data_IF_895819295204
#
_entry.id   IF_895819295204
#
_cell.length_a   1.000
_cell.length_b   1.000
_cell.length_c   1.000
_cell.angle_alpha   90.00
_cell.angle_beta   90.00
_cell.angle_gamma   90.00
#
_symmetry.space_group_name_H-M   'P 1'
#
loop_
_entity.id
_entity.type
_entity.pdbx_description
1 polymer ?
#
# COMPACT_ATOMS: atom_id res chain seq x y z
N UNK A 1 -27.98 1.78 18.66
CA UNK A 1 -27.07 1.88 17.57
C UNK A 1 -27.50 1.90 16.94
N UNK A 2 -27.22 2.69 15.75
CA UNK A 2 -27.37 1.72 14.51
C UNK A 2 -26.29 1.28 13.79
N UNK A 3 -26.55 0.05 13.70
CA UNK A 3 -25.19 -0.54 13.64
C UNK A 3 -24.80 0.14 12.10
N UNK A 4 -23.12 0.40 11.52
CA UNK A 4 -22.82 0.76 10.72
C UNK A 4 -22.52 0.07 9.29
N UNK A 5 -23.67 0.07 8.44
CA UNK A 5 -23.62 -0.66 7.49
C UNK A 5 -22.74 -0.52 5.92
N UNK A 6 -21.72 0.75 6.54
CA UNK A 6 -20.84 0.86 5.20
C UNK A 6 -19.68 0.39 5.56
N UNK A 7 -19.68 -0.43 4.34
CA UNK A 7 -18.11 -1.68 4.22
C UNK A 7 -17.06 -0.68 4.31
N UNK A 8 -16.58 0.37 3.70
CA UNK A 8 -15.84 1.12 3.04
C UNK A 8 -16.16 2.64 3.31
N UNK A 9 -15.69 3.54 3.90
CA UNK A 9 -16.20 5.30 4.58
C UNK A 9 -15.44 5.73 3.56
N UNK A 10 -16.07 6.91 2.96
CA UNK A 10 -15.70 8.21 2.28
C UNK A 10 -14.75 9.00 2.65
N UNK A 11 -13.69 9.17 2.12
CA UNK A 11 -12.62 10.03 2.78
C UNK A 11 -12.98 11.28 3.03
N UNK A 12 -12.96 11.91 3.89
CA UNK A 12 -12.61 13.39 4.79
C UNK A 12 -11.70 14.41 3.28
N UNK A 13 -12.15 15.58 3.49
CA UNK A 13 -10.83 16.15 2.88
C UNK A 13 -10.55 16.84 3.73
N UNK A 14 -9.48 16.47 4.03
CA UNK A 14 -8.64 17.59 5.35
C UNK A 14 -7.95 18.73 4.75
N UNK A 15 -7.87 19.02 3.59
CA UNK A 15 -7.14 20.13 3.00
C UNK A 15 -7.16 21.46 3.87
N UNK A 16 -6.23 21.89 4.20
CA UNK A 16 -6.53 23.14 5.02
C UNK A 16 -5.79 24.48 3.89
N UNK A 17 -6.36 25.57 3.80
CA UNK A 17 -5.69 26.61 3.12
C UNK A 17 -4.84 27.73 4.24
N UNK A 18 -5.11 27.53 5.11
CA UNK A 18 -4.31 28.42 5.67
C UNK A 18 -2.64 27.55 6.00
N UNK A 19 -2.33 26.66 6.30
CA UNK A 19 -1.50 25.29 6.30
C UNK A 19 -0.48 25.60 4.77
N UNK A 20 -1.62 25.34 3.97
CA UNK A 20 -1.03 25.59 2.35
C UNK A 20 -0.38 26.38 2.09
N UNK A 21 -1.20 27.93 2.56
CA UNK A 21 -0.36 29.28 2.28
C UNK A 21 0.86 29.06 3.17
N UNK A 22 1.06 28.52 3.69
CA UNK A 22 2.66 28.22 4.32
C UNK A 22 3.96 28.04 3.83
N UNK A 23 3.16 26.72 2.47
CA UNK A 23 4.08 26.03 1.87
C UNK A 23 4.37 27.01 0.72
N UNK A 24 5.61 27.76 1.00
CA UNK A 24 6.16 28.70 -0.13
C UNK A 24 6.84 27.81 -1.19
N UNK A 25 7.38 26.84 -1.61
CA UNK A 25 8.00 26.09 -2.18
C UNK A 25 7.37 24.62 -2.52
N UNK A 26 7.69 24.23 -3.80
CA UNK A 26 7.12 23.02 -4.64
C UNK A 26 7.83 21.86 -3.76
N UNK A 27 8.80 21.78 -3.09
CA UNK A 27 8.88 20.85 -2.25
C UNK A 27 7.91 20.79 -0.90
N UNK A 28 7.31 22.01 -0.37
CA UNK A 28 6.67 22.08 0.53
C UNK A 28 5.05 21.96 0.71
N UNK A 29 4.97 22.24 -0.75
CA UNK A 29 3.46 22.21 -1.29
C UNK A 29 3.21 20.62 -1.36
N UNK A 30 4.30 19.88 -1.98
CA UNK A 30 4.33 18.23 -2.02
C UNK A 30 4.14 17.27 -0.55
N UNK A 31 5.25 17.71 0.54
CA UNK A 31 5.30 17.68 1.55
C UNK A 31 4.04 17.60 2.32
N UNK A 32 3.24 18.83 2.44
CA UNK A 32 2.28 19.23 2.81
C UNK A 32 0.76 18.27 2.59
N UNK A 33 0.90 17.69 1.19
CA UNK A 33 0.03 16.85 0.55
C UNK A 33 0.62 15.80 1.01
N UNK A 34 1.80 15.36 1.19
CA UNK A 34 1.60 13.87 1.56
C UNK A 34 1.82 13.34 2.87
N UNK A 35 1.75 14.44 3.97
CA UNK A 35 1.29 14.05 5.10
C UNK A 35 -0.40 14.02 5.42
N UNK A 36 -1.18 14.58 4.49
CA UNK A 36 -2.36 14.67 4.53
C UNK A 36 -2.92 13.63 4.03
N UNK A 37 -2.12 13.08 3.10
CA UNK A 37 -2.44 11.56 2.33
C UNK A 37 -1.92 10.81 3.19
N UNK A 38 -1.05 10.46 3.82
CA UNK A 38 -0.66 9.32 5.13
C UNK A 38 -1.18 9.42 6.41
N UNK A 39 -1.43 10.25 6.73
CA UNK A 39 -2.42 10.82 8.03
C UNK A 39 -3.80 9.95 8.01
N UNK A 40 -4.00 9.57 6.79
CA UNK A 40 -5.28 8.52 6.53
C UNK A 40 -4.86 7.32 5.86
N UNK A 41 -4.81 6.38 6.87
CA UNK A 41 -4.52 4.94 6.67
C UNK A 41 -5.27 4.06 5.70
N UNK A 42 -6.78 4.88 5.54
CA UNK A 42 -7.66 4.58 4.52
C UNK A 42 -7.19 4.55 2.85
N UNK A 43 -6.03 5.52 2.78
CA UNK A 43 -5.46 5.97 1.57
C UNK A 43 -4.32 5.81 1.59
N UNK A 44 -3.55 5.57 2.69
CA UNK A 44 -1.36 4.95 2.16
C UNK A 44 -1.40 4.11 3.74
N UNK A 45 -1.22 3.43 3.13
CA UNK A 45 -0.68 2.24 4.66
C UNK A 45 1.04 2.81 5.15
N UNK A 46 1.00 2.24 6.06
CA UNK A 46 2.52 2.50 6.83
C UNK A 46 3.67 2.09 5.62
N UNK A 47 4.69 2.96 5.40
CA UNK A 47 5.48 3.47 4.44
C UNK A 47 5.15 3.05 3.06
N UNK A 48 3.66 2.65 2.47
CA UNK A 48 3.07 2.39 1.10
C UNK A 48 3.05 4.04 0.45
N UNK A 49 2.97 3.78 -1.20
CA UNK A 49 2.90 5.10 -1.19
C UNK A 49 3.37 6.20 -1.60
N UNK A 50 3.80 6.83 -2.79
CA UNK A 50 4.85 7.67 -3.06
C UNK A 50 4.54 9.11 -3.70
N UNK A 51 4.67 10.48 -3.67
CA UNK A 51 4.36 11.52 -3.77
C UNK A 51 5.28 12.07 -4.45
N UNK A 52 5.35 12.79 -5.92
CA UNK A 52 6.67 14.03 -6.28
C UNK A 52 5.56 15.51 -6.86
N UNK A 53 6.92 16.42 -6.88
CA UNK A 53 6.30 17.04 -7.52
C UNK A 53 7.72 17.76 -8.70
N UNK A 54 6.93 18.17 -9.28
CA UNK A 54 8.17 18.87 -10.83
C UNK A 54 8.04 20.31 -10.62
N UNK A 55 9.29 20.68 -10.69
CA UNK A 55 9.74 22.20 -10.75
C UNK A 55 11.64 22.50 -10.76
N UNK A 56 12.17 23.39 -10.72
CA UNK A 56 13.09 23.85 -11.19
C UNK A 56 13.90 23.92 -9.69
N UNK A 57 14.96 23.15 -9.50
CA UNK A 57 16.09 23.24 -8.64
C UNK A 57 17.63 24.07 -9.18
N UNK A 58 18.25 24.45 -8.15
CA UNK A 58 20.01 24.87 -8.45
C UNK A 58 20.89 23.42 -8.63
N UNK A 59 21.39 23.16 -9.83
CA UNK A 59 22.42 22.58 -9.56
C UNK A 59 23.82 22.77 -8.88
N UNK A 60 24.72 21.66 -8.53
CA UNK A 60 26.03 21.98 -7.78
C UNK A 60 26.86 23.26 -8.53
N UNK A 61 26.47 23.71 -9.63
CA UNK A 61 27.20 25.09 -10.55
C UNK A 61 26.64 26.45 -10.68
N UNK A 62 24.97 26.05 -9.57
CA UNK A 62 24.45 27.25 -8.93
C UNK A 62 23.62 27.76 -10.77
N UNK A 63 23.45 26.78 -11.63
CA UNK A 63 22.23 26.31 -12.90
C UNK A 63 21.03 26.19 -12.18
N UNK A 64 20.02 26.95 -12.51
CA UNK A 64 18.47 26.45 -12.60
C UNK A 64 18.28 25.31 -13.65
N UNK A 65 17.85 24.43 -12.84
CA UNK A 65 17.46 23.06 -13.84
C UNK A 65 16.05 22.29 -13.52
N UNK A 66 15.62 21.56 -14.94
CA UNK A 66 14.59 20.89 -14.47
C UNK A 66 14.76 19.62 -13.71
N UNK A 67 13.47 20.07 -12.38
CA UNK A 67 13.69 18.82 -11.43
C UNK A 67 12.66 18.07 -11.17
N UNK A 68 12.61 16.94 -10.45
CA UNK A 68 11.39 15.83 -9.85
C UNK A 68 12.22 16.08 -8.80
N UNK A 69 11.00 16.09 -7.40
CA UNK A 69 11.30 15.32 -6.19
C UNK A 69 10.26 14.23 -5.85
N UNK A 70 10.98 13.42 -5.67
CA UNK A 70 10.20 12.07 -5.73
C UNK A 70 10.25 11.23 -4.32
N UNK A 71 9.78 10.84 -3.34
CA UNK A 71 9.29 10.19 -1.87
C UNK A 71 10.85 9.03 -1.74
N UNK A 72 11.64 9.26 -1.04
CA UNK A 72 12.68 8.35 -0.66
C UNK A 72 11.99 7.27 -0.61
N UNK A 73 12.69 5.98 -0.43
CA UNK A 73 12.52 4.74 -0.17
C UNK A 73 12.62 4.37 1.49
N UNK A 74 11.56 3.95 2.02
CA UNK A 74 11.65 3.48 3.13
C UNK A 74 11.04 4.68 4.50
N UNK A 75 10.81 5.79 3.53
CA UNK A 75 9.80 6.49 4.56
C UNK A 75 8.53 6.56 4.57
N UNK A 76 7.54 6.97 5.51
CA UNK A 76 5.84 7.11 5.60
C UNK A 76 5.16 8.07 5.58
N UNK A 77 4.44 8.31 4.33
CA UNK A 77 3.83 9.92 4.30
C UNK A 77 3.94 10.60 4.89
N UNK A 78 3.08 10.24 6.22
CA UNK A 78 2.60 11.07 7.05
C UNK A 78 3.71 11.25 8.25
N UNK A 79 4.58 10.98 8.21
CA UNK A 79 5.98 11.62 9.23
C UNK A 79 7.37 11.98 8.40
N UNK A 80 7.35 11.74 7.23
CA UNK A 80 8.51 11.97 6.22
C UNK A 80 8.50 13.80 6.15
N UNK A 81 10.12 13.99 6.38
CA UNK A 81 10.22 15.54 5.65
C UNK A 81 10.85 16.00 4.67
N UNK A 82 10.90 16.95 4.37
CA UNK A 82 11.59 17.68 3.21
C UNK A 82 13.18 16.97 2.63
N UNK A 83 13.93 16.07 3.43
CA UNK A 83 14.72 15.48 3.59
C UNK A 83 14.68 13.91 2.79
N UNK A 84 13.65 13.64 3.09
CA UNK A 84 12.97 12.19 2.80
C UNK A 84 12.52 11.97 1.16
N UNK A 85 12.44 13.11 0.18
CA UNK A 85 12.23 13.12 -0.69
C UNK A 85 14.06 13.06 -1.80
N UNK A 86 13.81 12.73 -2.71
CA UNK A 86 14.97 12.86 -3.88
C UNK A 86 14.60 13.83 -5.13
N UNK A 87 15.78 14.69 -5.27
CA UNK A 87 15.83 15.78 -6.38
C UNK A 87 16.22 15.07 -7.60
N UNK A 88 15.72 14.70 -8.73
CA UNK A 88 16.46 14.35 -9.33
C UNK A 88 16.74 15.17 -10.70
N UNK A 89 17.71 15.59 -11.67
CA UNK A 89 17.20 15.91 -12.36
C UNK A 89 16.17 15.56 -14.15
N UNK A 90 15.14 16.37 -14.09
CA UNK A 90 14.25 15.56 -14.65
C UNK A 90 14.48 15.09 -16.42
N UNK A 91 15.78 16.25 -17.03
CA UNK A 91 15.85 16.20 -18.11
C UNK A 91 16.93 15.23 -18.44
N UNK A 92 17.64 14.44 -17.38
CA UNK A 92 18.35 13.14 -17.31
C UNK A 92 17.38 12.09 -17.34
N UNK A 93 15.93 12.10 -16.68
CA UNK A 93 14.70 11.16 -16.38
C UNK A 93 14.18 10.51 -17.49
N UNK A 94 13.73 11.68 -18.21
CA UNK A 94 12.29 11.52 -19.06
C UNK A 94 13.30 10.55 -20.00
N UNK A 95 14.28 10.94 -20.89
CA UNK A 95 14.45 9.78 -22.15
C UNK A 95 14.62 8.55 -22.16
N UNK A 96 14.19 8.04 -20.41
CA UNK A 96 14.53 6.15 -20.42
C UNK A 96 12.54 6.29 -20.89
N UNK A 97 11.92 7.10 -21.10
CA UNK A 97 10.80 6.81 -21.75
C UNK A 97 10.44 6.29 -23.17
N UNK A 98 11.74 6.70 -23.93
CA UNK A 98 12.21 6.17 -25.12
C UNK A 98 12.77 4.74 -25.17
N UNK A 99 13.27 4.20 -23.86
CA UNK A 99 13.70 3.20 -24.44
C UNK A 99 12.99 1.54 -24.34
N UNK A 100 12.76 0.81 -25.17
CA UNK A 100 12.30 -0.35 -25.23
C UNK A 100 11.90 -1.11 -24.36
N UNK A 101 13.19 -1.05 -23.12
CA UNK A 101 13.33 -2.20 -21.89
C UNK A 101 14.62 -1.66 -21.33
N UNK A 102 14.89 -1.92 -20.01
CA UNK A 102 15.62 -1.35 -19.17
C UNK A 102 15.17 -2.64 -17.93
N UNK A 103 16.43 -3.10 -17.00
CA UNK A 103 16.42 -3.78 -15.92
C UNK A 103 15.92 -2.84 -14.61
N UNK A 104 15.47 -3.31 -13.83
CA UNK A 104 15.36 -2.57 -12.32
C UNK A 104 16.71 -2.06 -11.97
N UNK A 105 17.13 -2.59 -11.70
CA UNK A 105 19.04 -2.81 -11.48
C UNK A 105 19.80 -1.52 -12.19
N UNK A 106 19.80 -1.68 -13.85
CA UNK A 106 19.95 -0.68 -14.13
C UNK A 106 19.13 1.05 -14.26
N UNK A 107 18.02 0.67 -14.08
CA UNK A 107 16.69 2.05 -13.75
C UNK A 107 17.54 2.80 -12.41
N UNK A 108 17.87 1.61 -11.40
CA UNK A 108 18.25 2.35 -9.95
C UNK A 108 19.35 2.97 -10.16
N UNK A 109 20.42 2.22 -10.85
CA UNK A 109 21.75 2.75 -10.65
C UNK A 109 21.89 4.00 -11.91
N UNK A 110 21.07 3.98 -12.84
CA UNK A 110 20.73 5.48 -13.72
C UNK A 110 19.82 6.47 -12.96
N UNK A 111 19.23 6.37 -12.25
CA UNK A 111 18.90 7.31 -11.13
C UNK A 111 19.28 7.28 -10.01
N UNK A 112 20.03 7.43 -9.60
CA UNK A 112 21.24 7.06 -8.72
C UNK A 112 22.16 8.71 -9.36
N UNK A 113 22.48 8.31 -10.61
CA UNK A 113 23.07 9.39 -11.41
C UNK A 113 22.71 10.74 -11.55
N UNK A 114 21.38 10.39 -11.60
CA UNK A 114 20.61 11.64 -11.80
C UNK A 114 20.12 13.13 -11.08
N UNK A 115 20.61 11.98 -9.67
CA UNK A 115 20.42 13.44 -8.35
C UNK A 115 21.09 14.30 -8.23
N UNK A 116 20.53 15.19 -7.72
CA UNK A 116 21.09 16.78 -7.59
C UNK A 116 22.07 16.96 -6.23
N UNK A 117 21.38 15.61 -5.29
CA UNK A 117 22.15 15.30 -4.07
C UNK A 117 22.52 14.65 -3.45
N UNK A 118 23.69 14.09 -3.83
CA UNK A 118 24.13 12.62 -3.40
C UNK A 118 24.06 12.11 -2.20
N UNK A 119 23.55 13.07 -1.24
CA UNK A 119 23.38 12.43 0.06
C UNK A 119 22.00 12.12 0.18
N UNK A 120 20.81 12.83 -0.97
CA UNK A 120 19.59 12.45 -0.65
C UNK A 120 18.97 10.89 -0.49
N UNK A 121 18.37 10.49 -0.06
CA UNK A 121 17.98 8.99 0.44
C UNK A 121 17.59 8.36 -1.42
N UNK A 122 18.02 6.83 -1.53
CA UNK A 122 17.68 6.42 -2.69
C UNK A 122 16.04 6.73 -3.48
N UNK A 123 15.84 7.38 -4.35
CA UNK A 123 14.41 7.38 -5.16
C UNK A 123 13.71 6.42 -4.73
N UNK A 124 12.45 6.26 -4.89
CA UNK A 124 11.43 5.15 -5.01
C UNK A 124 11.52 4.56 -6.41
N UNK A 125 11.24 3.13 -6.19
CA UNK A 125 11.49 2.21 -7.89
C UNK A 125 10.40 2.63 -8.34
N UNK A 126 9.40 3.08 -8.17
CA UNK A 126 8.29 4.23 -8.61
C UNK A 126 8.57 5.21 -9.42
N UNK A 127 9.54 5.88 -9.32
CA UNK A 127 9.84 7.49 -9.61
C UNK A 127 10.08 7.43 -11.37
N UNK A 128 9.77 6.71 -12.04
CA UNK A 128 9.75 6.74 -13.71
C UNK A 128 8.11 6.57 -13.74
N UNK A 129 7.45 6.28 -12.92
CA UNK A 129 6.11 6.26 -12.95
C UNK A 129 5.62 8.17 -12.66
N UNK A 130 6.18 8.65 -12.02
CA UNK A 130 6.10 10.01 -11.55
C UNK A 130 6.53 10.91 -12.67
N UNK A 131 7.65 10.40 -13.53
CA UNK A 131 8.23 11.65 -14.55
C UNK A 131 7.64 11.04 -15.85
N UNK A 132 6.78 9.94 -15.99
CA UNK A 132 6.65 9.78 -16.92
C UNK A 132 5.10 10.47 -17.07
N UNK A 133 4.35 10.64 -16.12
CA UNK A 133 2.87 11.68 -15.51
C UNK A 133 3.62 13.35 -16.77
N UNK A 134 2.75 13.86 -17.25
CA UNK A 134 3.11 15.07 -17.72
C UNK A 134 2.36 16.13 -16.89
N UNK A 135 2.48 16.02 -15.64
CA UNK A 135 1.90 16.74 -14.95
C UNK A 135 2.34 17.27 -13.23
N UNK A 136 2.46 18.15 -12.90
CA UNK A 136 3.33 19.36 -11.76
C UNK A 136 3.19 18.10 -10.87
N UNK A 137 2.31 17.66 -10.13
CA UNK A 137 2.12 16.85 -8.76
C UNK A 137 1.57 15.58 -9.03
N UNK A 138 2.31 14.56 -8.61
CA UNK A 138 1.45 13.11 -9.15
C UNK A 138 1.44 12.35 -7.88
N UNK A 139 0.20 12.13 -7.44
CA UNK A 139 0.45 10.98 -6.18
C UNK A 139 -0.19 9.50 -6.83
N UNK A 140 0.78 8.75 -6.05
CA UNK A 140 0.79 7.48 -6.14
C UNK A 140 0.05 6.88 -4.64
N UNK A 141 -0.70 6.23 -4.25
CA UNK A 141 -1.37 5.37 -3.40
C UNK A 141 -2.24 4.18 -3.14
N UNK A 142 -2.48 3.38 -1.96
CA UNK A 142 -2.46 2.28 -2.63
C UNK A 142 -4.14 2.61 -1.14
N UNK A 143 -5.06 2.94 -1.82
CA UNK A 143 -6.11 3.71 -0.93
C UNK A 143 -6.80 1.85 -0.83
N UNK A 144 -8.05 2.08 0.36
CA UNK A 144 -8.63 0.48 1.04
C UNK A 144 -9.80 0.46 -0.16
N UNK A 145 -10.29 1.64 -0.46
CA UNK A 145 -11.55 1.38 -1.37
C UNK A 145 -10.81 0.94 -2.74
N UNK A 146 -10.23 1.50 -3.73
CA UNK A 146 -9.63 1.48 -4.93
C UNK A 146 -9.34 -0.68 -4.73
N UNK A 147 -8.06 -0.51 -3.73
CA UNK A 147 -7.69 -2.51 -3.66
C UNK A 147 -9.00 -2.96 -3.58
N UNK A 148 -9.82 -2.72 -2.77
CA UNK A 148 -11.07 -3.69 -2.99
C UNK A 148 -11.45 -3.70 -4.25
N UNK A 149 -12.01 -2.67 -5.38
CA UNK A 149 -12.60 -3.51 -6.64
C UNK A 149 -11.01 -3.97 -6.84
N UNK A 150 -9.77 -3.31 -7.32
CA UNK A 150 -8.42 -4.27 -7.80
C UNK A 150 -8.27 -5.40 -7.43
N UNK A 151 -8.32 -5.57 -6.61
CA UNK A 151 -8.21 -7.22 -6.27
C UNK A 151 -8.86 -7.85 -6.62
N UNK A 152 -10.30 -7.55 -6.84
CA UNK A 152 -11.94 -8.38 -7.38
C UNK A 152 -11.21 -8.65 -8.64
N UNK A 153 -12.00 -10.10 -8.95
CA UNK A 153 -12.29 -10.76 -10.02
C UNK A 153 -12.45 -10.36 -11.41
N UNK A 154 -13.42 -9.65 -11.14
CA UNK A 154 -14.15 -8.63 -11.79
C UNK A 154 -13.69 -7.45 -11.73
N UNK A 155 -12.19 -6.20 -11.20
CA UNK A 155 -12.50 -5.80 -11.36
C UNK A 155 -11.77 -4.26 -12.12
N UNK A 156 -11.57 -5.22 -13.31
CA UNK A 156 -11.32 -4.38 -14.56
C UNK A 156 -12.87 -3.69 -15.07
N UNK A 157 -13.95 -4.82 -15.11
CA UNK A 157 -14.86 -4.51 -15.23
C UNK A 157 -15.76 -3.18 -13.98
N UNK A 158 -15.16 -3.14 -13.20
CA UNK A 158 -16.09 -2.55 -11.77
C UNK A 158 -15.07 -1.10 -12.09
N UNK A 159 -14.20 -1.11 -12.42
CA UNK A 159 -13.27 -0.12 -12.46
C UNK A 159 -14.06 0.91 -13.63
N UNK A 160 -14.26 0.75 -15.03
CA UNK A 160 -14.68 0.95 -16.12
C UNK A 160 -16.52 0.90 -15.39
N UNK A 161 -16.99 0.54 -14.61
CA UNK A 161 -18.25 0.66 -14.17
C UNK A 161 -18.60 2.20 -12.98
N UNK A 162 -17.26 2.24 -12.42
CA UNK A 162 -17.18 2.84 -11.51
C UNK A 162 -16.78 4.78 -11.92
N UNK A 163 -15.73 4.66 -13.26
CA UNK A 163 -14.82 5.71 -13.20
C UNK A 163 -15.26 6.03 -14.90
N UNK A 164 -15.61 4.88 -15.66
CA UNK A 164 -15.93 5.58 -17.28
C UNK A 164 -15.12 5.41 -17.96
N UNK A 165 -14.64 6.22 -18.68
CA UNK A 165 -13.61 6.80 -19.60
C UNK A 165 -12.56 7.71 -19.10
N UNK A 166 -13.02 7.87 -17.54
CA UNK A 166 -12.16 8.74 -16.79
C UNK A 166 -10.60 7.67 -15.98
N UNK A 167 -10.76 6.50 -16.24
CA UNK A 167 -9.90 5.62 -15.86
C UNK A 167 -9.35 5.05 -16.84
N UNK A 168 -8.12 4.60 -16.75
CA UNK A 168 -7.12 3.72 -17.33
C UNK A 168 -6.98 2.64 -16.08
N UNK A 169 -6.94 1.31 -16.64
CA UNK A 169 -6.41 -0.01 -16.25
C UNK A 169 -5.50 -0.55 -16.44
N UNK A 170 -4.22 -0.76 -15.62
CA UNK A 170 -3.35 -1.25 -15.74
C UNK A 170 -3.26 -3.07 -15.09
N UNK A 171 -2.31 -4.30 -16.04
CA UNK A 171 -2.83 -5.09 -15.53
C UNK A 171 -1.43 -5.58 -14.48
N UNK A 172 -1.95 -6.06 -13.56
CA UNK A 172 -0.69 -6.50 -12.51
C UNK A 172 0.91 -6.92 -13.38
N UNK A 173 1.55 -5.96 -12.68
CA UNK A 173 2.81 -5.79 -13.19
C UNK A 173 3.94 -5.41 -11.77
N UNK A 174 4.61 -5.97 -11.72
CA UNK A 174 5.81 -6.11 -10.60
C UNK A 174 6.11 -3.88 -10.72
N UNK A 175 6.02 -3.71 -9.96
CA UNK A 175 6.83 -2.07 -9.39
C UNK A 175 8.58 -2.23 -9.84
N UNK A 176 8.61 -1.47 -11.18
CA UNK A 176 9.99 -0.79 -11.66
C UNK A 176 9.32 -0.20 -13.17
N UNK A 177 10.65 -0.41 -13.80
CA UNK A 177 10.42 0.22 -15.39
C UNK A 177 9.45 0.00 -15.98
N UNK A 178 8.96 -1.28 -16.83
CA UNK A 178 7.47 -1.71 -17.22
C UNK A 178 6.86 -1.37 -16.45
N UNK A 179 6.31 -0.97 -15.50
CA UNK A 179 4.86 -0.45 -14.80
C UNK A 179 5.14 0.56 -15.34
N UNK A 180 6.21 1.66 -15.21
CA UNK A 180 6.32 3.30 -15.22
C UNK A 180 6.13 3.54 -16.87
N UNK A 181 6.44 2.73 -17.96
CA UNK A 181 6.18 2.88 -18.86
C UNK A 181 4.72 2.80 -19.85
N UNK A 182 4.08 1.72 -18.85
CA UNK A 182 2.72 1.09 -19.16
C UNK A 182 1.95 2.54 -18.62
N UNK A 183 2.30 3.43 -17.29
CA UNK A 183 1.12 4.35 -16.55
C UNK A 183 1.81 5.56 -17.91
N UNK A 184 2.80 5.74 -18.10
CA UNK A 184 3.04 6.90 -18.83
C UNK A 184 2.90 7.03 -20.27
N UNK A 185 2.22 5.95 -20.86
CA UNK A 185 2.02 5.42 -21.97
C UNK A 185 0.35 5.66 -22.35
N UNK A 186 -0.61 5.43 -21.12
CA UNK A 186 -1.58 5.22 -21.14
C UNK A 186 -1.89 6.91 -20.59
N UNK A 187 -1.36 7.82 -19.86
CA UNK A 187 -1.62 9.13 -19.87
C UNK A 187 -1.62 9.72 -21.27
N UNK A 188 -0.40 9.12 -22.01
CA UNK A 188 0.17 10.07 -23.05
C UNK A 188 -0.72 9.73 -24.10
N UNK A 189 -1.23 8.78 -24.03
CA UNK A 189 -2.52 8.23 -25.50
C UNK A 189 -3.78 8.80 -25.26
N UNK A 190 -4.53 8.99 -23.63
CA UNK A 190 -5.63 9.44 -23.71
C UNK A 190 -5.30 10.55 -22.37
N UNK A 191 -5.10 12.12 -23.01
CA UNK A 191 -4.56 12.85 -22.42
C UNK A 191 -6.26 13.32 -21.49
N UNK A 192 -7.45 12.97 -21.51
CA UNK A 192 -8.44 13.41 -20.82
C UNK A 192 -8.50 12.24 -19.48
N UNK A 193 -7.73 11.41 -19.43
CA UNK A 193 -7.66 10.66 -17.89
C UNK A 193 -7.15 11.36 -16.68
N UNK A 194 -7.77 10.90 -15.82
CA UNK A 194 -7.71 11.58 -14.65
C UNK A 194 -7.35 10.91 -13.47
N UNK A 195 -7.29 9.29 -13.85
CA UNK A 195 -6.65 8.36 -12.76
C UNK A 195 -6.17 7.39 -13.50
N UNK A 196 -4.87 6.47 -13.22
CA UNK A 196 -4.60 5.11 -13.55
C UNK A 196 -5.39 4.09 -12.17
N UNK A 197 -5.23 2.99 -12.30
CA UNK A 197 -6.00 1.84 -11.59
C UNK A 197 -5.05 1.32 -11.57
N UNK A 198 -3.75 0.47 -10.84
CA UNK A 198 -3.25 -0.65 -10.90
C UNK A 198 -3.79 -1.62 -10.72
N UNK A 199 -4.06 -3.16 -11.73
CA UNK A 199 -4.88 -4.04 -10.83
C UNK A 199 -3.30 -5.00 -9.64
N UNK A 200 -4.08 -4.90 -8.04
CA UNK A 200 -3.42 -5.69 -6.98
C UNK A 200 -2.64 -5.07 -6.63
N UNK A 201 -2.60 -3.21 -6.79
CA UNK A 201 -1.46 -2.58 -6.28
C UNK A 201 -2.21 -1.24 -5.67
N UNK A 202 -2.72 -0.13 -6.69
CA UNK A 202 -3.05 0.65 -5.69
C UNK A 202 -3.81 1.88 -7.53
N UNK A 203 -3.37 2.70 -7.25
CA UNK A 203 -4.03 4.65 -7.57
C UNK A 203 -3.12 5.27 -8.06
N UNK A 204 -3.23 5.87 -9.10
CA UNK A 204 -1.94 7.12 -9.58
C UNK A 204 -3.23 8.33 -9.77
N UNK A 205 -2.85 9.35 -9.78
CA UNK A 205 -3.70 10.51 -9.39
C UNK A 205 -2.81 11.62 -9.87
N UNK A 206 -2.89 13.01 -10.56
CA UNK A 206 -2.40 14.06 -10.74
C UNK A 206 -3.00 14.98 -11.06
N UNK A 207 -1.90 16.49 -11.03
CA UNK A 207 -2.56 17.24 -11.02
C UNK A 207 -1.63 18.45 -11.10
N UNK A 208 -2.27 19.65 -11.48
CA UNK A 208 -0.79 21.20 -11.69
C UNK A 208 -0.89 21.28 -10.87
N UNK A 209 -1.44 21.31 -9.45
CA UNK A 209 -0.60 21.84 -7.83
C UNK A 209 -0.85 20.51 -6.82
N UNK A 210 -0.51 20.98 -6.49
CA UNK A 210 -0.50 19.95 -5.03
C UNK A 210 -2.39 19.87 -4.30
N UNK A 211 -3.04 20.68 -4.03
CA UNK A 211 -3.94 20.75 -4.26
C UNK A 211 -4.59 20.18 -5.04
N UNK A 212 -5.29 20.41 -6.36
CA UNK A 212 -5.61 19.64 -7.24
C UNK A 212 -5.59 17.85 -7.44
N UNK A 213 -4.23 17.62 -6.88
CA UNK A 213 -3.71 16.43 -7.34
C UNK A 213 -4.33 15.38 -5.65
N UNK A 214 -4.40 16.25 -4.42
CA UNK A 214 -4.98 16.00 -3.39
C UNK A 214 -6.20 15.79 -3.41
N UNK A 215 -7.11 16.65 -4.14
CA UNK A 215 -8.93 16.77 -3.89
C UNK A 215 -9.16 15.73 -4.92
N UNK A 216 -8.51 15.29 -5.97
CA UNK A 216 -8.68 14.30 -6.88
C UNK A 216 -8.87 13.72 -6.01
N UNK A 217 -7.86 13.13 -5.31
CA UNK A 217 -6.93 11.54 -4.66
C UNK A 217 -8.60 11.49 -4.09
N UNK A 218 -8.78 12.77 -2.79
CA UNK A 218 -10.38 12.51 -2.00
C UNK A 218 -11.01 11.84 -2.87
N UNK A 219 -11.73 12.38 -4.10
CA UNK A 219 -12.79 12.02 -4.86
C UNK A 219 -12.69 10.93 -5.31
N UNK A 220 -11.64 10.36 -5.84
CA UNK A 220 -12.04 9.01 -6.74
C UNK A 220 -11.79 7.96 -5.51
N UNK A 221 -11.18 8.27 -4.54
CA UNK A 221 -11.38 7.68 -3.59
C UNK A 221 -12.73 7.21 -2.82
N UNK A 222 -13.22 8.49 -2.48
CA UNK A 222 -14.82 8.79 -1.92
C UNK A 222 -15.71 7.89 -3.08
N UNK A 223 -15.41 8.47 -4.24
CA UNK A 223 -16.74 7.55 -5.25
C UNK A 223 -16.32 6.12 -5.18
N UNK A 224 -15.10 5.42 -4.98
CA UNK A 224 -14.76 4.33 -5.17
C UNK A 224 -15.52 3.53 -3.69
N UNK A 225 -15.48 4.12 -2.37
CA UNK A 225 -16.00 3.76 -1.55
C UNK A 225 -17.55 3.32 -1.77
N UNK A 226 -18.47 4.57 -2.00
CA UNK A 226 -19.72 4.78 -2.51
C UNK A 226 -20.17 3.82 -3.47
N UNK A 227 -19.30 3.05 -4.50
CA UNK A 227 -19.34 2.27 -5.59
C UNK A 227 -19.34 1.22 -4.99
N UNK A 228 -18.07 0.64 -3.61
CA UNK A 228 -18.16 -0.55 -2.87
C UNK A 228 -19.17 -1.26 -2.27
N UNK A 229 -19.46 0.25 -1.12
CA UNK A 229 -20.77 0.02 -0.49
C UNK A 229 -21.92 -0.34 -1.46
N UNK A 230 -22.30 0.43 -2.59
CA UNK A 230 -23.77 -0.45 -3.10
C UNK A 230 -23.52 -1.25 -4.06
N UNK A 231 -22.22 -1.83 -4.59
CA UNK A 231 -22.28 -3.89 -4.79
C UNK A 231 -22.64 -4.58 -3.51
N UNK A 232 -22.09 -4.15 -2.38
CA UNK A 232 -21.99 -5.07 -1.43
C UNK A 232 -22.98 -5.31 0.05
N UNK A 233 -23.64 -4.31 -0.86
CA UNK A 233 -25.31 -3.56 0.23
C UNK A 233 -25.89 -4.78 0.86
N UNK A 234 -26.45 -5.58 0.03
CA UNK A 234 -27.17 -6.95 0.01
C UNK A 234 -26.32 -8.39 0.65
N UNK A 235 -24.60 -7.72 0.91
CA UNK A 235 -24.00 -8.91 1.08
C UNK A 235 -23.43 -9.19 2.79
N UNK A 236 -23.83 -10.51 3.38
CA UNK A 236 -22.89 -10.25 4.97
C UNK A 236 -21.75 -10.18 4.26
N UNK A 237 -21.08 -9.52 5.33
CA UNK A 237 -19.49 -9.32 5.43
C UNK A 237 -19.08 -10.71 5.42
N UNK A 238 -17.77 -11.17 4.76
CA UNK A 238 -17.03 -12.50 5.37
C UNK A 238 -17.90 -13.79 5.01
N UNK A 239 -19.09 -13.91 4.37
CA UNK A 239 -20.26 -14.75 4.35
C UNK A 239 -20.80 -15.12 5.61
N UNK A 240 -21.11 -13.91 6.51
CA UNK A 240 -21.28 -14.23 7.91
C UNK A 240 -20.43 -14.62 9.09
N UNK A 241 -21.60 -14.86 10.57
CA UNK A 241 -20.77 -15.61 11.30
C UNK A 241 -20.61 -16.77 11.18
N UNK A 242 -19.54 -17.64 12.03
CA UNK A 242 -19.22 -19.08 12.11
C UNK A 242 -20.23 -19.54 12.92
N UNK A 243 -20.99 -18.90 13.97
CA UNK A 243 -22.02 -19.52 14.60
C UNK A 243 -21.68 -20.53 15.85
N UNK A 244 -19.78 -20.23 16.28
CA UNK A 244 -19.27 -20.71 17.27
C UNK A 244 -19.22 -20.07 18.63
N UNK A 245 -19.39 -20.49 19.39
CA UNK A 245 -19.60 -19.86 20.67
C UNK A 245 -18.38 -19.11 20.72
N UNK A 246 -18.52 -17.98 21.01
CA UNK A 246 -18.15 -16.41 21.03
C UNK A 246 -17.80 -16.16 22.52
N UNK A 247 -16.05 -16.24 22.90
CA UNK A 247 -15.80 -16.04 24.42
C UNK A 247 -15.99 -14.90 24.54
N UNK A 248 -16.41 -14.68 26.09
CA UNK A 248 -16.50 -13.42 26.59
C UNK A 248 -15.04 -12.78 26.94
N UNK A 249 -15.26 -11.71 27.20
CA UNK A 249 -13.91 -10.40 27.18
C UNK A 249 -13.25 -10.76 28.31
N UNK A 250 -13.51 -11.13 29.37
CA UNK A 250 -12.71 -11.89 30.42
C UNK A 250 -12.26 -13.27 30.33
N UNK A 251 -12.70 -14.22 29.90
CA UNK A 251 -12.59 -15.40 29.21
C UNK A 251 -11.78 -15.31 27.77
N UNK A 252 -11.55 -14.34 27.18
CA UNK A 252 -10.64 -13.85 26.09
C UNK A 252 -9.23 -13.33 26.28
N UNK A 253 -9.55 -12.50 27.67
CA UNK A 253 -8.35 -12.50 28.28
C UNK A 253 -7.56 -13.49 29.16
N UNK A 254 -8.65 -14.26 29.62
CA UNK A 254 -7.72 -15.36 30.29
C UNK A 254 -6.88 -16.37 29.65
N UNK A 255 -7.60 -16.52 28.10
CA UNK A 255 -7.57 -17.45 27.19
C UNK A 255 -5.40 -16.94 26.28
N UNK A 256 -5.67 -15.69 26.20
CA UNK A 256 -4.83 -15.03 25.78
C UNK A 256 -3.81 -14.40 26.26
N UNK A 257 -3.81 -14.69 27.89
CA UNK A 257 -2.77 -14.84 28.77
C UNK A 257 -1.95 -16.14 28.72
N UNK A 258 -2.91 -17.29 28.67
CA UNK A 258 -1.86 -18.64 28.44
C UNK A 258 -1.08 -19.02 27.06
N UNK A 259 -1.85 -18.52 25.87
CA UNK A 259 -1.45 -18.78 24.72
C UNK A 259 -0.47 -17.97 24.31
N UNK A 260 -0.46 -16.26 24.66
CA UNK A 260 0.64 -15.43 24.04
C UNK A 260 2.06 -16.12 24.13
N UNK A 261 2.51 -16.26 25.53
CA UNK A 261 3.67 -17.11 26.01
C UNK A 261 3.92 -18.40 25.11
N UNK A 262 3.28 -19.70 24.61
CA UNK A 262 3.14 -20.50 24.10
C UNK A 262 3.50 -19.87 22.30
N UNK A 263 2.57 -19.09 22.20
CA UNK A 263 3.22 -18.19 20.77
C UNK A 263 3.94 -17.54 20.52
N UNK A 264 4.44 -16.81 21.30
CA UNK A 264 5.75 -15.60 21.77
C UNK A 264 7.12 -17.04 21.83
N UNK A 265 7.22 -18.07 22.62
CA UNK A 265 7.94 -18.92 22.53
C UNK A 265 8.27 -20.00 20.99
N UNK A 266 7.14 -20.12 20.22
CA UNK A 266 7.70 -20.52 19.22
C UNK A 266 7.76 -19.81 18.24
N UNK A 267 7.52 -18.40 18.12
CA UNK A 267 8.10 -17.11 16.68
C UNK A 267 9.21 -16.81 17.45
N UNK A 268 10.07 -17.00 18.47
CA UNK A 268 11.23 -16.70 18.74
C UNK A 268 12.27 -17.44 18.92
N UNK A 269 12.48 -18.28 18.04
CA UNK A 269 13.24 -19.29 18.12
C UNK A 269 14.60 -18.38 17.22
N UNK A 270 16.16 -19.38 17.26
CA UNK A 270 16.91 -18.67 16.80
C UNK A 270 17.35 -17.65 17.99
N UNK A 271 17.22 -17.71 18.98
CA UNK A 271 18.01 -16.51 20.01
C UNK A 271 17.15 -14.89 20.02
N UNK A 272 16.47 -14.73 18.60
CA UNK A 272 15.59 -13.62 18.92
C UNK A 272 14.54 -13.02 19.39
N UNK A 273 14.37 -12.65 20.48
CA UNK A 273 13.01 -12.32 21.20
C UNK A 273 11.57 -11.58 20.57
N UNK A 274 11.06 -12.03 20.23
CA UNK A 274 9.63 -11.22 19.34
C UNK A 274 8.85 -10.71 20.49
N UNK A 275 8.18 -9.24 20.13
CA UNK A 275 7.14 -8.87 20.59
C UNK A 275 5.87 -8.91 20.25
N UNK A 276 4.87 -9.58 20.92
CA UNK A 276 3.77 -9.83 20.13
C UNK A 276 2.45 -8.04 20.48
N UNK A 277 2.08 -8.30 19.63
CA UNK A 277 1.01 -7.25 20.19
C UNK A 277 -0.50 -8.14 19.54
N UNK A 278 -1.52 -7.82 20.35
CA UNK A 278 -2.99 -8.77 20.18
C UNK A 278 -4.12 -7.54 19.57
N UNK A 279 -4.25 -7.74 18.40
CA UNK A 279 -5.77 -6.63 17.64
C UNK A 279 -6.58 -7.36 18.36
N UNK A 280 -7.65 -6.89 18.49
CA UNK A 280 -8.99 -7.28 19.40
C UNK A 280 -9.86 -6.25 18.97
N UNK A 281 -9.88 -5.33 17.70
CA UNK A 281 -10.51 -4.40 17.18
C UNK A 281 -12.06 -5.43 16.35
N UNK A 282 -12.78 -4.46 16.31
CA UNK A 282 -14.13 -5.13 16.31
C UNK A 282 -13.66 -6.04 14.44
N UNK A 283 -13.21 -5.38 13.71
CA UNK A 283 -12.98 -5.76 12.57
C UNK A 283 -12.10 -6.55 12.21
N UNK A 284 -10.71 -7.11 13.03
CA UNK A 284 -10.28 -8.25 13.31
C UNK A 284 -11.46 -9.61 13.90
N UNK A 285 -11.65 -8.94 14.93
CA UNK A 285 -12.46 -10.19 15.36
C UNK A 285 -13.33 -10.45 14.30
N UNK A 286 -14.12 -9.90 13.66
CA UNK A 286 -15.52 -10.19 12.99
C UNK A 286 -14.51 -10.88 11.70
N UNK A 287 -13.50 -10.85 11.24
CA UNK A 287 -13.08 -11.34 9.87
C UNK A 287 -12.55 -12.65 10.81
N UNK A 288 -11.88 -13.05 11.70
CA UNK A 288 -11.70 -14.06 12.37
C UNK A 288 -12.37 -15.07 12.88
N UNK A 289 -13.61 -14.76 13.24
CA UNK A 289 -15.19 -15.40 13.28
C UNK A 289 -16.01 -15.57 12.22
N UNK A 290 -16.00 -15.48 11.08
CA UNK A 290 -16.09 -15.45 10.28
C UNK A 290 -16.53 -16.38 9.18
N UNK A 291 -17.16 -17.11 8.34
CA UNK A 291 -16.96 -18.65 7.79
C UNK A 291 -16.33 -18.12 6.41
N UNK A 292 -15.63 -17.09 5.89
CA UNK A 292 -14.76 -16.99 4.74
C UNK A 292 -13.25 -16.77 5.48
N UNK A 293 -13.22 -16.27 6.65
CA UNK A 293 -11.93 -15.95 7.36
C UNK A 293 -10.55 -16.78 6.70
N UNK A 294 -10.92 -18.21 7.16
CA UNK A 294 -10.21 -19.21 6.89
C UNK A 294 -9.57 -19.35 5.48
N UNK A 295 -10.39 -18.97 4.15
CA UNK A 295 -10.09 -19.00 3.22
C UNK A 295 -9.96 -17.43 2.74
N UNK A 296 -10.52 -16.37 2.75
CA UNK A 296 -9.79 -15.17 2.85
C UNK A 296 -8.44 -14.56 2.88
N UNK A 297 -8.04 -15.14 4.33
CA UNK A 297 -6.85 -15.05 4.63
C UNK A 297 -5.40 -15.81 3.96
N UNK A 298 -5.71 -16.45 2.99
CA UNK A 298 -4.78 -17.31 2.19
C UNK A 298 -4.95 -16.90 1.10
N UNK A 299 -5.62 -15.90 0.44
CA UNK A 299 -5.88 -15.73 -1.10
C UNK A 299 -4.50 -14.77 -0.94
N UNK A 300 -3.92 -14.03 0.00
CA UNK A 300 -2.26 -13.16 -0.07
C UNK A 300 -2.71 -12.02 -0.04
N UNK A 301 -1.97 -10.81 -0.21
CA UNK A 301 -1.85 -9.45 0.69
C UNK A 301 -2.66 -8.98 -0.62
N UNK A 302 -3.40 -7.57 -0.28
CA UNK A 302 -4.01 -6.72 -1.05
C UNK A 302 -3.15 -5.37 -1.98
N UNK A 303 -2.17 -5.28 -1.37
CA UNK A 303 -1.00 -4.23 -2.11
C UNK A 303 0.31 -4.93 -1.64
N UNK A 304 1.13 -4.49 -2.32
CA UNK A 304 2.73 -4.25 -1.89
C UNK A 304 2.61 -3.53 -0.84
N UNK A 305 2.37 -2.93 -0.18
CA UNK A 305 3.53 -2.23 1.68
C UNK A 305 2.65 -3.42 2.20
N UNK A 306 1.89 -4.88 2.06
CA UNK A 306 1.82 -5.96 2.98
C UNK A 306 3.13 -7.03 2.96
N UNK A 307 3.45 -6.79 1.77
CA UNK A 307 4.41 -7.89 1.75
C UNK A 307 6.07 -7.15 2.19
N UNK A 308 5.80 -6.10 2.19
CA UNK A 308 7.30 -5.38 2.54
C UNK A 308 7.47 -5.99 4.37
N UNK A 309 6.54 -5.36 4.53
CA UNK A 309 6.06 -5.11 6.52
C UNK A 309 5.53 -6.82 7.44
N UNK A 310 5.06 -7.77 6.03
CA UNK A 310 4.43 -9.24 6.55
C UNK A 310 4.70 -10.05 5.41
N UNK A 311 4.88 -11.15 6.14
CA UNK A 311 4.95 -12.56 5.08
C UNK A 311 3.57 -12.65 4.02
N UNK A 312 4.08 -13.06 3.33
CA UNK A 312 3.17 -13.44 2.29
C UNK A 312 1.13 -14.05 2.42
N UNK A 313 1.00 -14.64 3.59
CA UNK A 313 0.07 -15.14 4.06
C UNK A 313 0.35 -15.38 5.59
N UNK A 314 -1.00 -14.85 6.47
CA UNK A 314 -0.75 -15.05 7.67
C UNK A 314 -1.19 -16.46 8.12
N UNK A 315 -0.67 -17.25 9.51
CA UNK A 315 -0.47 -18.24 9.74
C UNK A 315 -2.42 -18.16 10.21
N UNK A 316 -3.08 -18.95 9.94
CA UNK A 316 -4.05 -19.44 10.32
C UNK A 316 -4.64 -20.88 11.59
N UNK A 317 -5.00 -20.08 12.67
CA UNK A 317 -4.92 -21.14 13.78
C UNK A 317 -6.37 -21.41 13.74
N UNK A 318 -7.13 -22.17 14.02
CA UNK A 318 -8.39 -22.65 13.85
C UNK A 318 -8.66 -23.06 15.43
N UNK A 319 -9.74 -22.72 16.22
CA UNK A 319 -10.11 -22.58 17.19
C UNK A 319 -11.50 -22.52 17.61
N UNK A 320 -11.90 -23.50 17.98
CA UNK A 320 -13.65 -23.30 18.64
C UNK A 320 -13.89 -23.60 20.41
N UNK A 321 -13.94 -22.79 20.81
CA UNK A 321 -13.88 -23.09 22.39
C UNK A 321 -15.25 -23.20 22.56
N UNK A 322 -16.30 -23.73 22.14
CA UNK A 322 -17.47 -25.00 22.18
C UNK A 322 -16.37 -26.44 22.02
N UNK A 323 -15.52 -27.05 21.69
CA UNK A 323 -15.26 -27.88 21.25
C UNK A 323 -13.82 -28.19 21.40
N UNK A 324 -13.05 -27.55 21.45
CA UNK A 324 -11.24 -27.36 21.94
C UNK A 324 -11.43 -26.86 23.07
N UNK A 325 -10.24 -27.47 23.55
CA UNK A 325 -9.53 -27.57 24.94
C UNK A 325 -8.08 -26.26 24.57
N UNK A 326 -8.20 -25.56 25.36
CA UNK A 326 -6.79 -24.77 25.58
C UNK A 326 -5.20 -25.47 25.06
N UNK A 327 -5.47 -26.82 25.80
CA UNK A 327 -4.26 -27.89 25.46
C UNK A 327 -3.92 -27.70 23.65
N UNK A 328 -5.10 -28.07 23.15
CA UNK A 328 -5.76 -28.38 21.76
C UNK A 328 -4.91 -27.25 21.03
N UNK A 329 -5.17 -25.68 21.32
CA UNK A 329 -4.92 -24.80 21.14
C UNK A 329 -3.63 -24.43 21.12
N UNK A 330 -2.84 -24.76 21.69
CA UNK A 330 -1.65 -24.47 22.38
C UNK A 330 -0.72 -25.51 20.78
N UNK A 331 -1.02 -26.55 21.04
CA UNK A 331 -0.08 -27.27 20.19
C UNK A 331 -0.73 -27.26 18.84
N UNK A 332 -2.38 -27.27 18.68
CA UNK A 332 -1.91 -26.21 16.91
C UNK A 332 -1.01 -25.16 16.44
N UNK A 333 -1.04 -23.93 17.95
CA UNK A 333 -0.03 -22.53 17.54
C UNK A 333 1.64 -23.26 17.69
N UNK A 334 1.70 -24.55 18.12
CA UNK A 334 3.37 -24.67 17.77
C UNK A 334 3.12 -25.73 16.70
N UNK A 335 2.61 -26.48 16.11
CA UNK A 335 3.21 -27.14 14.98
C UNK A 335 2.73 -25.90 13.80
N UNK A 336 1.45 -25.06 13.73
CA UNK A 336 1.52 -24.25 12.55
C UNK A 336 2.75 -23.53 12.31
N UNK A 337 3.31 -22.66 13.65
CA UNK A 337 4.47 -21.94 13.24
C UNK A 337 5.41 -22.91 13.08
N UNK A 338 5.45 -24.02 13.09
CA UNK A 338 7.04 -25.09 12.65
C UNK A 338 6.17 -24.93 11.38
N UNK A 339 4.94 -25.55 10.79
CA UNK A 339 4.71 -25.84 9.36
C UNK A 339 5.00 -24.83 8.64
N UNK A 340 4.40 -23.24 9.16
CA UNK A 340 4.40 -22.25 8.47
C UNK A 340 6.19 -21.72 8.00
N UNK A 341 6.76 -22.15 9.63
CA UNK A 341 8.63 -21.81 8.80
C UNK A 341 8.46 -22.31 7.58
N UNK A 342 8.41 -24.30 7.69
CA UNK A 342 8.87 -24.87 6.53
C UNK A 342 8.41 -24.11 5.24
N UNK A 343 6.99 -23.99 4.92
CA UNK A 343 6.11 -23.63 3.88
C UNK A 343 6.82 -22.26 3.35
N UNK A 344 7.11 -21.35 4.65
CA UNK A 344 7.48 -20.20 4.16
C UNK A 344 9.31 -19.94 3.08
N UNK A 345 10.38 -21.03 3.98
CA UNK A 345 11.47 -21.29 3.44
C UNK A 345 11.41 -22.25 2.38
N UNK A 346 10.02 -22.95 2.06
CA UNK A 346 9.86 -24.00 0.54
C UNK A 346 9.98 -22.67 -0.20
N UNK A 347 9.06 -21.63 -0.20
CA UNK A 347 8.48 -20.67 -0.61
C UNK A 347 9.67 -19.61 -1.40
N UNK A 348 10.50 -19.67 -0.44
CA UNK A 348 11.76 -18.48 -0.59
C UNK A 348 12.60 -19.32 -1.24
N UNK A 349 13.05 -20.39 -1.07
CA UNK A 349 13.56 -21.31 -2.07
C UNK A 349 13.72 -21.46 -3.41
N UNK A 350 12.13 -21.67 -3.71
CA UNK A 350 11.64 -21.13 -5.23
C UNK A 350 11.53 -20.18 -5.57
N UNK A 351 11.55 -19.05 -5.05
CA UNK A 351 11.41 -17.58 -5.53
C UNK A 351 12.40 -16.58 -5.46
N UNK A 352 13.71 -16.87 -4.93
CA UNK A 352 14.50 -16.58 -4.21
C UNK A 352 15.96 -16.28 -5.56
N UNK A 353 16.32 -15.28 -5.45
CA UNK A 353 17.68 -15.38 -6.67
C UNK A 353 18.66 -15.56 -5.80
N UNK A 354 19.77 -15.61 -6.10
CA UNK A 354 21.73 -15.99 -5.75
C UNK A 354 21.78 -14.95 -4.35
N UNK A 355 21.54 -13.40 -4.42
CA UNK A 355 21.44 -12.41 -3.58
C UNK A 355 20.31 -12.11 -2.79
N UNK A 356 19.48 -12.70 -2.83
CA UNK A 356 18.05 -12.82 -1.69
C UNK A 356 18.51 -13.03 -0.64
N UNK A 357 18.32 -12.60 0.32
CA UNK A 357 18.21 -13.03 2.37
C UNK A 357 16.84 -13.77 2.58
N UNK A 358 16.79 -14.59 3.15
CA UNK A 358 15.35 -15.09 3.73
C UNK A 358 14.97 -13.64 5.18
N UNK A 359 14.10 -13.29 5.08
CA UNK A 359 13.59 -12.48 6.12
C UNK A 359 13.30 -13.45 7.62
N UNK A 360 13.46 -13.10 8.71
CA UNK A 360 13.18 -13.80 10.26
C UNK A 360 12.30 -13.74 10.56
#
# INVERSE_FOLDING_TARGET
>A
MSVDTELVHPVADDWDEAAAAEAKSTLQQVLSASHLLGSNRALANFGGGNTSAKGTATDHVGREVPAIWVKGSGSDLATMSDRDFTPLKLEEVLPLFDLAEMSDEDMVAHLARCQLDPAAPRSSIETLLHAFVPAAHVHHTHPDAINAIACAENGKAFIAECFGDDAAWVEYIRPGFALAKQVGAAVRENPNLKLVVLAKHGLVVWGDSAREAYEKTIAVCSQAAEFVNVKAADRARFDGATGTVSLGEAERGDTLTQVLPVLRGAVSADGTSKILIADLSPAATELVDSVAGPTLTQVGAACPDHLVHTKRLPLWVAFDPGADDLGTLKQRIRSGVATYRDDYAQYFAENASVNDQMAD
#
